data_IF_004326916062
#
_entry.id   IF_004326916062
#
_cell.length_a   1.000
_cell.length_b   1.000
_cell.length_c   1.000
_cell.angle_alpha   90.00
_cell.angle_beta   90.00
_cell.angle_gamma   90.00
#
_symmetry.space_group_name_H-M   'P 1'
#
loop_
_entity.id
_entity.type
_entity.pdbx_description
1 polymer ?
#
# COMPACT_ATOMS: atom_id res chain seq x y z
N UNK A 1 19.55 -2.08 14.46
CA UNK A 1 18.56 -2.92 14.76
C UNK A 1 17.61 -2.31 15.87
N UNK A 2 16.37 -1.59 15.10
CA UNK A 2 15.45 -1.42 16.26
C UNK A 2 14.56 -2.68 15.94
N UNK A 3 14.17 -3.23 16.94
CA UNK A 3 13.17 -4.34 16.93
C UNK A 3 11.90 -4.04 17.32
N UNK A 4 10.89 -4.26 16.80
CA UNK A 4 9.18 -3.88 17.08
C UNK A 4 9.08 -4.72 18.59
N UNK A 5 8.83 -4.02 19.57
CA UNK A 5 7.98 -4.82 20.56
C UNK A 5 6.97 -5.37 20.68
N UNK A 6 6.06 -6.20 21.10
CA UNK A 6 5.27 -6.96 21.28
C UNK A 6 4.86 -7.69 22.68
N UNK A 7 3.86 -7.46 23.29
CA UNK A 7 2.36 -6.10 22.51
C UNK A 7 2.52 -4.82 22.55
N UNK A 8 2.20 -4.38 21.67
CA UNK A 8 2.59 -2.78 21.47
C UNK A 8 0.95 -1.64 20.61
N UNK A 9 1.07 -0.60 21.32
CA UNK A 9 -0.29 0.49 20.72
C UNK A 9 0.70 1.13 19.49
N UNK A 10 -0.23 1.22 18.58
CA UNK A 10 0.43 2.30 17.54
C UNK A 10 0.80 3.44 17.55
N UNK A 11 1.91 3.86 17.64
CA UNK A 11 2.56 5.17 17.91
C UNK A 11 2.07 6.24 16.91
N UNK A 12 1.41 7.21 17.01
CA UNK A 12 1.65 8.22 16.18
C UNK A 12 2.35 8.59 15.48
N UNK A 13 3.23 8.26 15.22
CA UNK A 13 4.59 8.52 14.48
C UNK A 13 5.68 7.16 14.16
N UNK A 14 6.24 7.41 13.25
CA UNK A 14 7.51 6.41 13.21
C UNK A 14 7.01 5.16 12.24
N UNK A 15 8.09 4.23 12.60
CA UNK A 15 7.70 2.80 11.67
C UNK A 15 6.80 2.21 11.39
N UNK A 16 5.67 1.79 12.69
CA UNK A 16 4.63 1.31 13.54
C UNK A 16 3.46 1.65 12.43
N UNK A 17 3.75 3.33 12.80
CA UNK A 17 2.59 4.25 12.08
C UNK A 17 2.61 4.05 10.59
N UNK A 18 3.74 4.22 10.21
CA UNK A 18 4.13 4.37 8.73
C UNK A 18 3.09 3.33 7.85
N UNK A 19 4.24 2.08 8.67
CA UNK A 19 3.41 0.84 7.47
C UNK A 19 2.41 0.58 7.54
N UNK A 20 1.46 0.94 8.72
CA UNK A 20 -0.07 0.67 8.95
C UNK A 20 -0.78 2.04 8.15
N UNK A 21 -0.08 3.05 7.46
CA UNK A 21 -0.95 4.86 7.41
C UNK A 21 -0.51 4.91 6.29
N UNK A 22 0.79 4.57 5.71
CA UNK A 22 1.04 5.27 4.18
C UNK A 22 0.72 4.89 2.95
N UNK A 23 0.21 5.55 2.13
CA UNK A 23 -0.38 5.53 0.74
C UNK A 23 0.03 5.66 -0.48
N UNK A 24 0.56 5.13 -1.31
CA UNK A 24 1.11 5.34 -2.51
C UNK A 24 0.07 6.61 -3.74
N UNK A 25 1.18 7.48 -3.59
CA UNK A 25 0.23 8.83 -4.38
C UNK A 25 1.59 9.46 -5.58
N UNK A 26 0.67 9.69 -6.78
CA UNK A 26 2.06 10.57 -7.80
C UNK A 26 2.06 11.85 -7.87
N UNK A 27 0.86 12.60 -7.11
CA UNK A 27 0.94 13.65 -7.59
C UNK A 27 1.85 14.58 -6.57
N UNK A 28 2.82 13.87 -5.68
CA UNK A 28 3.78 14.60 -5.41
C UNK A 28 5.53 14.07 -5.67
N UNK A 29 6.50 14.47 -5.58
CA UNK A 29 7.81 13.98 -6.09
C UNK A 29 8.31 13.33 -4.20
N UNK A 30 8.38 12.27 -3.99
CA UNK A 30 8.92 11.31 -3.50
C UNK A 30 8.33 11.04 -2.12
N UNK A 31 8.01 11.85 -0.84
CA UNK A 31 7.41 11.47 0.27
C UNK A 31 6.75 13.35 0.31
N UNK A 32 5.31 12.68 0.90
CA UNK A 32 4.57 13.76 0.94
C UNK A 32 3.41 14.15 2.56
N UNK A 33 3.05 15.02 3.23
CA UNK A 33 2.47 14.84 4.16
C UNK A 33 0.71 13.70 3.56
N UNK A 34 0.41 13.35 4.29
CA UNK A 34 -0.96 12.59 3.88
C UNK A 34 -2.18 13.49 4.54
N UNK A 35 -2.98 13.22 3.30
CA UNK A 35 -4.40 14.57 3.49
C UNK A 35 -5.14 13.17 4.24
N UNK A 36 -4.57 12.38 5.33
CA UNK A 36 -5.70 11.43 6.07
C UNK A 36 -5.29 12.17 7.29
N UNK A 37 -4.54 12.86 7.88
CA UNK A 37 -3.42 14.04 8.87
C UNK A 37 -2.41 13.25 9.73
N UNK A 38 -2.34 11.87 9.20
CA UNK A 38 -1.49 10.72 9.86
C UNK A 38 -0.51 9.95 8.59
N UNK A 39 1.09 9.66 9.10
CA UNK A 39 1.80 9.36 7.64
C UNK A 39 1.76 10.42 7.12
N UNK A 40 2.56 9.32 5.67
CA UNK A 40 2.98 10.18 4.60
C UNK A 40 2.34 9.39 3.02
N UNK A 41 2.22 9.85 2.30
CA UNK A 41 2.55 9.52 0.78
C UNK A 41 3.83 9.59 0.24
N UNK A 42 3.89 8.32 -0.93
CA UNK A 42 4.93 8.32 -1.37
C UNK A 42 4.94 7.91 -3.33
N UNK A 43 5.27 8.23 -3.23
CA UNK A 43 5.70 8.19 -4.96
C UNK A 43 5.98 7.01 -5.46
N UNK A 44 6.14 6.87 -6.99
CA UNK A 44 6.40 5.45 -7.68
C UNK A 44 7.92 5.42 -7.70
N UNK A 45 8.87 6.22 -7.34
CA UNK A 45 10.35 6.03 -7.14
C UNK A 45 10.16 6.28 -6.46
N UNK A 46 9.99 6.01 -4.95
CA UNK A 46 10.29 5.55 -3.70
C UNK A 46 9.73 4.21 -3.59
N UNK A 47 8.83 3.82 -4.36
CA UNK A 47 7.88 2.15 -4.30
C UNK A 47 9.86 1.47 -5.34
N UNK A 48 10.17 2.05 -6.35
CA UNK A 48 11.11 0.93 -7.08
C UNK A 48 12.23 0.90 -6.24
N UNK A 49 12.98 2.13 -5.66
CA UNK A 49 14.15 2.57 -5.14
C UNK A 49 14.22 1.88 -3.65
N UNK A 50 12.81 1.45 -2.90
CA UNK A 50 12.48 0.20 -1.93
C UNK A 50 12.62 -1.21 -2.64
N UNK A 51 12.23 -1.15 -2.89
CA UNK A 51 11.80 -2.76 -4.26
C UNK A 51 13.64 -3.27 -4.51
N UNK A 52 14.14 -2.42 -4.88
CA UNK A 52 15.38 -2.30 -5.25
C UNK A 52 16.97 -2.67 -4.50
N UNK A 53 16.45 -2.18 -3.74
CA UNK A 53 17.51 -1.53 -2.08
C UNK A 53 17.55 -3.15 -1.16
N UNK A 54 16.09 -3.29 -1.65
CA UNK A 54 15.74 -4.87 -1.06
C UNK A 54 15.56 -6.10 -1.02
N UNK A 55 15.60 -6.37 -2.96
CA UNK A 55 15.76 -7.09 -3.59
C UNK A 55 14.23 -7.81 -3.50
N UNK A 56 13.12 -6.96 -3.46
CA UNK A 56 11.56 -7.18 -3.32
C UNK A 56 11.09 -6.97 -4.82
N UNK A 57 10.26 -7.87 -5.43
CA UNK A 57 9.66 -8.03 -6.35
C UNK A 57 8.39 -7.06 -6.95
N UNK A 58 7.93 -7.05 -5.38
CA UNK A 58 5.94 -6.85 -5.52
C UNK A 58 6.02 -6.45 -4.11
N UNK A 59 5.67 -4.93 -3.39
CA UNK A 59 4.92 -4.70 -2.72
C UNK A 59 3.03 -5.10 -2.39
N UNK A 60 2.45 -5.73 -1.95
CA UNK A 60 1.34 -5.85 -1.83
C UNK A 60 0.80 -5.60 -0.34
N UNK A 61 -0.44 -4.90 -0.81
CA UNK A 61 -0.73 -3.80 0.75
C UNK A 61 -2.75 -3.59 0.27
N UNK A 62 -2.87 -3.57 1.54
CA UNK A 62 -4.47 -3.04 1.64
C UNK A 62 -4.82 -1.38 1.67
N UNK A 63 -5.61 -0.98 2.98
CA UNK A 63 -5.97 -0.08 3.28
C UNK A 63 -6.67 1.25 2.67
N UNK A 64 -6.01 1.29 1.22
CA UNK A 64 -7.06 2.31 0.18
C UNK A 64 -8.07 1.87 -0.83
N UNK A 65 -9.38 2.25 -0.65
CA UNK A 65 -10.00 1.91 -1.79
C UNK A 65 -10.31 3.40 -2.70
N UNK A 66 -9.81 3.26 -4.18
CA UNK A 66 -9.53 4.52 -4.82
C UNK A 66 -10.85 4.44 -6.18
N UNK A 67 -11.22 5.11 -6.67
CA UNK A 67 -11.52 5.40 -7.88
C UNK A 67 -11.39 4.38 -9.42
N UNK A 68 -10.06 4.15 -9.14
CA UNK A 68 -9.26 2.96 -10.11
C UNK A 68 -10.03 1.31 -9.56
N UNK A 69 -10.44 1.32 -8.53
CA UNK A 69 -10.66 0.16 -7.49
C UNK A 69 -12.16 -0.23 -7.81
N UNK A 70 -12.52 0.71 -8.47
CA UNK A 70 -14.41 0.40 -8.23
C UNK A 70 -14.70 -0.77 -8.65
N UNK A 71 -14.02 -1.24 -9.52
CA UNK A 71 -14.93 -1.97 -10.58
C UNK A 71 -14.00 -3.48 -10.42
N UNK A 72 -12.79 -3.50 -9.74
CA UNK A 72 -11.37 -4.63 -9.79
C UNK A 72 -11.20 -5.10 -8.47
N UNK A 73 -11.76 -4.38 -7.14
CA UNK A 73 -10.94 -4.46 -6.18
C UNK A 73 -9.30 -4.25 -5.54
N UNK A 74 -9.13 -3.64 -7.12
CA UNK A 74 -7.21 -4.07 -7.38
C UNK A 74 -6.85 -3.02 -7.57
N UNK A 75 -5.61 -2.33 -7.76
CA UNK A 75 -4.47 -1.47 -8.20
C UNK A 75 -3.21 -1.25 -8.75
N UNK A 76 -2.89 -1.77 -9.47
CA UNK A 76 -1.25 -1.58 -9.68
C UNK A 76 -0.97 -0.08 -9.48
N UNK A 77 0.54 -0.19 -9.19
CA UNK A 77 1.37 1.18 -8.74
C UNK A 77 2.28 0.42 -9.57
N UNK A 78 3.40 1.74 -9.51
CA UNK A 78 5.02 1.88 -9.73
C UNK A 78 5.59 1.15 -10.82
N UNK A 79 5.10 0.65 -12.16
CA UNK A 79 4.84 -0.08 -13.12
C UNK A 79 4.63 -1.82 -12.48
N UNK A 80 4.04 -2.07 -11.78
CA UNK A 80 3.72 -3.08 -11.26
C UNK A 80 4.57 -3.66 -10.18
N UNK A 81 5.29 -2.62 -9.17
CA UNK A 81 6.17 -3.21 -7.98
C UNK A 81 5.42 -2.92 -6.74
N UNK A 82 4.24 -2.35 -7.28
CA UNK A 82 3.17 -2.01 -5.95
C UNK A 82 1.81 -2.54 -6.52
N UNK A 83 1.01 -3.56 -5.75
CA UNK A 83 -0.51 -3.56 -6.11
C UNK A 83 -1.11 -3.52 -4.69
N UNK A 84 -2.42 -2.27 -4.69
CA UNK A 84 -2.90 -2.43 -3.75
C UNK A 84 -4.41 -3.41 -3.55
N UNK A 85 -5.00 -4.13 -2.88
CA UNK A 85 -5.80 -4.92 -3.02
C UNK A 85 -6.90 -4.58 -2.00
N UNK A 86 -8.28 -4.19 -2.09
CA UNK A 86 -9.34 -4.43 -1.07
C UNK A 86 -10.26 -5.41 -1.20
N UNK A 87 -10.88 -5.93 0.08
CA UNK A 87 -11.73 -7.08 -0.42
C UNK A 87 -12.95 -7.07 0.72
N UNK A 88 -13.42 -5.76 0.78
CA UNK A 88 -14.84 -5.34 1.06
C UNK A 88 -15.59 -5.19 -0.24
N UNK A 89 -16.24 -5.58 -0.37
CA UNK A 89 -17.43 -5.40 -1.64
C UNK A 89 -18.03 -4.33 -1.01
N UNK A 90 -18.97 -3.44 -1.68
CA UNK A 90 -20.18 -2.12 -1.19
C UNK A 90 -19.78 -1.77 0.03
N UNK A 91 -18.00 -1.33 -0.12
CA UNK A 91 -17.43 -0.68 1.41
C UNK A 91 -18.30 0.30 1.40
N UNK A 92 -19.05 0.86 2.69
CA UNK A 92 -20.11 2.22 2.94
C UNK A 92 -20.63 2.48 1.85
N UNK A 93 -21.46 1.59 1.32
CA UNK A 93 -22.43 1.78 0.11
C UNK A 93 -21.88 2.30 -1.27
N UNK A 94 -20.81 2.29 -1.08
CA UNK A 94 -19.65 2.91 -2.74
C UNK A 94 -20.04 1.77 -3.64
N UNK A 95 -20.72 0.71 -3.92
CA UNK A 95 -20.70 -0.39 -4.88
C UNK A 95 -19.39 -0.49 -5.61
N UNK A 96 -18.73 -0.88 -4.87
CA UNK A 96 -16.91 -1.43 -5.51
C UNK A 96 -17.06 -3.16 -5.44
N UNK A 97 -16.61 -3.49 -6.21
CA UNK A 97 -16.08 -5.03 -6.00
C UNK A 97 -14.83 -5.22 -5.21
N UNK A 98 -14.55 -5.87 -4.83
CA UNK A 98 -13.74 -7.02 -3.91
C UNK A 98 -12.13 -7.84 -4.87
N UNK A 99 -11.36 -8.11 -4.24
CA UNK A 99 -10.45 -8.46 -4.71
C UNK A 99 -9.96 -9.79 -3.86
N UNK A 100 -9.39 -10.69 -4.13
CA UNK A 100 -8.70 -11.06 -3.44
C UNK A 100 -7.66 -11.98 -4.43
N UNK A 101 -6.33 -11.66 -3.90
CA UNK A 101 -4.60 -12.00 -5.07
C UNK A 101 -4.73 -13.52 -4.31
N UNK A 102 -4.82 -14.49 -6.10
CA UNK A 102 -3.88 -15.55 -5.32
C UNK A 102 -2.73 -15.50 -5.96
N UNK A 103 -1.20 -16.02 -5.45
CA UNK A 103 -0.13 -16.27 -5.47
C UNK A 103 0.42 -17.70 -5.63
N UNK A 104 0.28 -17.95 -6.70
CA UNK A 104 0.87 -19.22 -7.56
C UNK A 104 2.59 -19.67 -7.26
N UNK A 105 2.58 -21.12 -6.85
CA UNK A 105 4.16 -21.52 -6.25
C UNK A 105 4.90 -21.30 -8.24
N UNK A 106 4.27 -21.40 -8.90
CA UNK A 106 4.87 -20.94 -10.38
C UNK A 106 4.88 -19.59 -10.90
N UNK A 107 5.23 -18.48 -10.18
CA UNK A 107 5.33 -16.87 -9.83
C UNK A 107 7.09 -17.12 -10.10
N UNK A 108 6.91 -16.37 -11.38
CA UNK A 108 8.07 -15.90 -12.37
C UNK A 108 8.04 -14.80 -12.07
N UNK A 109 8.50 -13.73 -11.26
CA UNK A 109 8.69 -12.59 -11.37
C UNK A 109 10.30 -12.06 -12.16
#
# INVERSE_FOLDING_TARGET
>A
MSFVNRPTVVPPYGLICDVLWSDPDDKYNGWALSPRGISFTFNERIVKEFCDAHGIDLIVRGHQLTVEMMKTGYRFFAGGRLVSIFSAADYTNMKNDACVLHISKKVCL
#
